data_IF_637825479611
#
_entry.id   IF_637825479611
#
_cell.length_a   1.000
_cell.length_b   1.000
_cell.length_c   1.000
_cell.angle_alpha   90.00
_cell.angle_beta   90.00
_cell.angle_gamma   90.00
#
_symmetry.space_group_name_H-M   'P 1'
#
loop_
_entity.id
_entity.type
_entity.pdbx_description
1 polymer ?
#
# COMPACT_ATOMS: atom_id res chain seq x y z
N UNK A 1 84.52 -2.54 -43.51
CA UNK A 1 83.18 -1.83 -42.52
C UNK A 1 82.50 -2.61 -42.47
N UNK A 2 82.22 -3.20 -40.70
CA UNK A 2 80.97 -3.96 -40.80
C UNK A 2 80.00 -4.51 -41.11
N UNK A 3 79.47 -5.49 -41.55
CA UNK A 3 78.36 -6.83 -42.40
C UNK A 3 78.06 -7.34 -40.61
N UNK A 4 76.85 -7.73 -41.04
CA UNK A 4 75.79 -7.59 -39.17
C UNK A 4 74.52 -7.78 -39.35
N UNK A 5 74.06 -8.93 -40.35
CA UNK A 5 73.17 -9.39 -40.70
C UNK A 5 72.95 -9.82 -39.07
N UNK A 6 71.38 -9.40 -38.73
CA UNK A 6 70.63 -10.95 -37.84
C UNK A 6 69.04 -10.70 -38.22
N UNK A 7 68.47 -11.82 -38.65
CA UNK A 7 67.34 -12.12 -38.59
C UNK A 7 66.77 -13.12 -37.74
N UNK A 8 65.87 -13.62 -37.48
CA UNK A 8 64.83 -14.26 -36.79
C UNK A 8 64.35 -13.43 -35.42
N UNK A 9 62.88 -13.65 -35.08
CA UNK A 9 61.85 -14.53 -35.50
C UNK A 9 60.44 -14.23 -35.19
N UNK A 10 59.38 -13.95 -35.76
CA UNK A 10 58.24 -13.65 -35.06
C UNK A 10 57.63 -15.15 -34.83
N UNK A 11 57.36 -15.35 -33.17
CA UNK A 11 57.17 -16.25 -32.68
C UNK A 11 55.10 -15.88 -32.80
N UNK A 12 54.87 -16.72 -33.85
CA UNK A 12 53.71 -17.29 -33.84
C UNK A 12 52.94 -18.63 -33.12
N UNK A 13 52.02 -18.04 -32.27
CA UNK A 13 51.85 -19.29 -31.45
C UNK A 13 50.74 -20.13 -32.15
N UNK A 14 51.11 -21.05 -32.71
CA UNK A 14 50.48 -21.93 -33.96
C UNK A 14 50.20 -22.86 -32.83
N UNK A 15 48.98 -22.64 -32.10
CA UNK A 15 47.63 -23.32 -31.23
C UNK A 15 47.09 -24.57 -32.31
N UNK A 16 48.09 -25.27 -32.65
CA UNK A 16 48.09 -26.66 -33.15
C UNK A 16 46.29 -27.06 -32.74
N UNK A 17 46.30 -27.20 -34.44
CA UNK A 17 45.07 -28.34 -34.50
C UNK A 17 44.44 -29.07 -34.11
N UNK A 18 45.47 -29.91 -33.47
CA UNK A 18 45.16 -31.06 -32.82
C UNK A 18 44.31 -31.49 -31.88
N UNK A 19 42.88 -31.34 -32.47
CA UNK A 19 41.77 -31.91 -31.81
C UNK A 19 42.06 -33.48 -31.42
N UNK A 20 42.50 -33.95 -30.04
CA UNK A 20 42.85 -35.23 -29.41
C UNK A 20 41.96 -36.07 -29.99
N UNK A 21 42.19 -37.52 -30.93
CA UNK A 21 41.13 -38.27 -31.45
C UNK A 21 40.58 -38.84 -29.88
N UNK A 22 41.65 -39.06 -29.36
CA UNK A 22 41.10 -39.79 -27.83
C UNK A 22 40.12 -39.68 -27.26
N UNK A 23 40.25 -37.94 -27.26
CA UNK A 23 38.44 -37.68 -26.98
C UNK A 23 37.15 -37.83 -27.01
N UNK A 24 37.35 -38.42 -28.61
CA UNK A 24 36.04 -38.82 -29.38
C UNK A 24 35.68 -40.22 -29.11
N UNK A 25 36.69 -41.03 -29.10
CA UNK A 25 36.51 -42.45 -28.44
C UNK A 25 36.12 -42.62 -27.04
N UNK A 26 36.70 -41.91 -26.18
CA UNK A 26 36.20 -41.81 -24.78
C UNK A 26 34.88 -41.02 -24.71
N UNK A 27 34.11 -40.16 -24.87
CA UNK A 27 32.91 -39.45 -24.94
C UNK A 27 32.07 -40.84 -25.80
N UNK A 28 32.40 -40.92 -26.99
CA UNK A 28 31.32 -42.57 -27.09
C UNK A 28 30.84 -43.17 -26.04
N UNK A 29 32.11 -43.90 -25.87
CA UNK A 29 32.01 -44.57 -24.88
C UNK A 29 31.27 -44.36 -23.40
N UNK A 30 31.46 -43.32 -22.54
CA UNK A 30 30.70 -42.73 -22.07
C UNK A 30 29.64 -41.29 -22.36
N UNK A 31 29.10 -41.47 -23.19
CA UNK A 31 27.93 -41.05 -24.28
C UNK A 31 27.02 -40.74 -23.17
N UNK A 32 26.84 -42.01 -22.08
CA UNK A 32 25.04 -41.92 -21.54
C UNK A 32 25.77 -41.34 -20.09
N UNK A 33 26.81 -41.79 -19.09
CA UNK A 33 27.43 -40.94 -18.58
C UNK A 33 27.46 -39.31 -18.51
N UNK A 34 27.71 -39.35 -19.65
CA UNK A 34 27.76 -37.76 -20.13
C UNK A 34 26.41 -37.08 -20.16
N UNK A 35 25.25 -37.83 -20.78
CA UNK A 35 24.31 -37.34 -21.12
C UNK A 35 23.13 -37.67 -19.77
N UNK A 36 23.45 -38.25 -18.76
CA UNK A 36 22.90 -37.95 -17.89
C UNK A 36 23.45 -36.73 -16.62
N UNK A 37 24.69 -36.77 -17.03
CA UNK A 37 25.34 -35.36 -15.51
C UNK A 37 24.73 -34.14 -16.54
N UNK A 38 24.63 -33.92 -18.07
CA UNK A 38 23.93 -32.81 -18.55
C UNK A 38 21.95 -32.60 -18.25
N UNK A 39 21.65 -33.84 -18.22
CA UNK A 39 20.27 -33.40 -18.20
C UNK A 39 20.66 -33.51 -16.29
N UNK A 40 21.19 -33.97 -15.61
CA UNK A 40 21.20 -33.54 -14.14
C UNK A 40 21.81 -31.88 -14.01
N UNK A 41 22.91 -31.25 -14.92
CA UNK A 41 23.28 -30.09 -14.35
C UNK A 41 22.34 -29.05 -14.79
N UNK A 42 20.97 -29.17 -15.99
CA UNK A 42 20.01 -28.64 -16.12
C UNK A 42 18.96 -28.47 -15.52
N UNK A 43 18.95 -29.61 -15.02
CA UNK A 43 17.65 -29.91 -13.51
C UNK A 43 17.83 -29.22 -12.24
N UNK A 44 19.24 -29.14 -12.34
CA UNK A 44 19.66 -28.81 -10.97
C UNK A 44 19.73 -26.68 -11.02
N UNK A 45 19.69 -26.60 -12.35
CA UNK A 45 20.25 -24.93 -12.66
C UNK A 45 18.47 -25.08 -13.27
N UNK A 46 18.14 -25.73 -13.71
CA UNK A 46 16.06 -25.06 -13.91
C UNK A 46 15.44 -25.02 -12.32
N UNK A 47 16.16 -25.80 -11.27
CA UNK A 47 15.47 -26.10 -10.04
C UNK A 47 16.01 -24.70 -9.34
N UNK A 48 16.87 -24.70 -9.36
CA UNK A 48 18.15 -23.29 -8.57
C UNK A 48 17.52 -22.28 -9.11
N UNK A 49 16.91 -21.75 -10.45
CA UNK A 49 16.36 -20.76 -11.07
C UNK A 49 14.95 -20.73 -10.90
N UNK A 50 14.00 -21.85 -10.96
CA UNK A 50 12.35 -21.64 -10.28
C UNK A 50 12.49 -21.35 -8.87
N UNK A 51 13.55 -22.17 -7.70
CA UNK A 51 13.25 -21.89 -6.67
C UNK A 51 13.17 -20.40 -6.07
N UNK A 52 14.72 -19.14 -6.88
CA UNK A 52 15.30 -18.39 -6.72
C UNK A 52 14.08 -17.08 -7.20
N UNK A 53 13.20 -17.72 -8.36
CA UNK A 53 12.31 -16.85 -8.83
C UNK A 53 11.23 -16.97 -7.40
N UNK A 54 10.66 -18.40 -7.26
CA UNK A 54 9.82 -18.27 -6.04
C UNK A 54 10.18 -17.53 -4.45
N UNK A 55 11.63 -17.82 -4.17
CA UNK A 55 12.02 -16.76 -3.02
C UNK A 55 11.86 -15.61 -3.79
N UNK A 56 12.42 -14.87 -4.54
CA UNK A 56 12.27 -13.47 -4.81
C UNK A 56 10.70 -13.45 -4.78
N UNK A 57 9.42 -13.97 -5.11
CA UNK A 57 7.89 -13.95 -5.28
C UNK A 57 7.48 -13.80 -3.87
N UNK A 58 8.10 -14.78 -3.12
CA UNK A 58 7.50 -14.51 -1.59
C UNK A 58 8.34 -13.46 -0.71
N UNK A 59 9.23 -12.72 -1.36
CA UNK A 59 9.78 -11.41 -1.12
C UNK A 59 8.77 -10.34 -1.22
N UNK A 60 7.79 -10.43 -2.67
CA UNK A 60 6.75 -9.03 -2.56
C UNK A 60 5.74 -9.48 -1.57
N UNK A 61 5.34 -8.07 -1.32
CA UNK A 61 3.79 -7.85 -0.28
C UNK A 61 2.87 -9.02 -1.27
N UNK A 62 2.23 -9.49 -0.64
CA UNK A 62 0.96 -9.78 -1.00
C UNK A 62 0.29 -8.93 -1.73
N UNK A 63 -0.56 -9.01 -2.93
CA UNK A 63 -1.58 -8.29 -3.22
C UNK A 63 -2.89 -8.31 -2.03
N UNK A 64 -3.64 -7.00 -2.92
CA UNK A 64 -4.83 -7.03 -1.75
C UNK A 64 -5.64 -8.03 -2.22
N UNK A 65 -5.86 -8.67 -0.39
CA UNK A 65 -6.68 -9.64 -1.12
C UNK A 65 -8.11 -10.14 -2.25
N UNK A 66 -8.25 -10.84 -2.74
CA UNK A 66 -9.15 -10.95 -3.80
C UNK A 66 -10.92 -10.90 -3.27
N UNK A 67 -10.91 -11.51 -1.97
CA UNK A 67 -12.08 -11.31 -1.19
C UNK A 67 -12.69 -9.67 -0.66
N UNK A 68 -11.30 -8.75 -1.12
CA UNK A 68 -12.20 -7.14 -1.09
C UNK A 68 -13.02 -7.07 -1.82
N UNK A 69 -14.33 -7.43 -1.24
CA UNK A 69 -15.61 -7.21 -2.04
C UNK A 69 -15.52 -5.64 -1.97
N UNK A 70 -15.65 -4.73 -2.92
CA UNK A 70 -16.04 -3.58 -2.76
C UNK A 70 -17.62 -3.91 -2.66
N UNK A 71 -17.82 -4.17 -1.48
CA UNK A 71 -19.78 -4.16 -1.51
C UNK A 71 -19.72 -2.95 -1.22
N UNK A 72 -20.95 -2.63 -2.34
CA UNK A 72 -21.34 -1.38 -2.21
C UNK A 72 -21.40 -0.62 -0.90
N UNK A 73 -21.30 0.48 -0.25
CA UNK A 73 -20.70 0.71 0.81
C UNK A 73 -22.28 1.53 0.87
N UNK A 74 -23.14 0.72 1.91
CA UNK A 74 -24.35 1.43 2.73
C UNK A 74 -23.61 2.53 3.34
N UNK A 75 -22.82 2.63 3.82
CA UNK A 75 -22.54 3.59 5.15
C UNK A 75 -22.52 4.90 4.44
N UNK A 76 -22.58 6.26 4.60
CA UNK A 76 -22.68 7.73 4.47
C UNK A 76 -22.13 8.24 5.57
N UNK A 77 -21.17 9.15 5.50
CA UNK A 77 -20.92 10.19 6.53
C UNK A 77 -21.90 11.58 5.95
N UNK A 78 -22.45 12.35 7.34
CA UNK A 78 -22.93 13.79 6.79
C UNK A 78 -21.81 14.67 7.55
N UNK A 79 -21.07 14.98 6.92
CA UNK A 79 -20.44 16.14 7.57
C UNK A 79 -21.05 17.60 8.29
N UNK A 80 -20.80 17.49 9.42
CA UNK A 80 -21.89 19.13 9.97
C UNK A 80 -21.18 20.59 9.60
N UNK A 81 -21.41 21.68 9.49
CA UNK A 81 -20.73 22.68 9.50
C UNK A 81 -19.99 22.82 11.05
N UNK A 82 -19.22 23.22 11.03
CA UNK A 82 -18.05 23.46 12.62
C UNK A 82 -18.83 24.67 12.97
N UNK A 83 -18.89 24.86 14.12
CA UNK A 83 -19.37 26.62 14.62
C UNK A 83 -18.40 27.25 14.29
N UNK A 84 -17.71 27.33 14.47
CA UNK A 84 -16.51 28.69 14.05
C UNK A 84 -16.64 28.71 12.61
N UNK A 85 -17.53 28.53 12.09
CA UNK A 85 -17.76 29.30 10.55
C UNK A 85 -18.60 29.83 10.26
N UNK A 86 -18.53 31.17 10.14
CA UNK A 86 -19.35 31.99 10.23
C UNK A 86 -20.99 32.10 9.75
N UNK A 87 -21.11 31.08 8.58
CA UNK A 87 -22.05 30.75 8.46
C UNK A 87 -23.10 29.60 8.62
N UNK A 88 -22.66 29.08 9.89
CA UNK A 88 -22.96 28.01 10.78
C UNK A 88 -23.93 28.17 11.74
N UNK A 89 -25.75 28.08 11.69
CA UNK A 89 -26.52 28.44 12.90
C UNK A 89 -25.78 27.58 14.11
N UNK A 90 -26.44 28.53 15.61
CA UNK A 90 -26.23 27.42 16.63
C UNK A 90 -27.15 26.16 16.61
N UNK A 91 -28.19 26.23 15.85
CA UNK A 91 -29.17 24.56 15.59
C UNK A 91 -28.86 24.05 14.47
N UNK A 92 -27.68 24.13 14.09
CA UNK A 92 -27.23 23.41 13.02
C UNK A 92 -27.22 21.93 13.02
N UNK A 93 -26.45 21.43 14.36
CA UNK A 93 -26.40 19.92 14.53
C UNK A 93 -28.43 19.40 14.59
N UNK A 94 -28.89 20.00 15.34
CA UNK A 94 -30.44 19.91 15.44
C UNK A 94 -31.23 19.71 14.12
N UNK A 95 -30.69 20.91 13.19
CA UNK A 95 -31.70 20.57 12.06
C UNK A 95 -30.32 19.82 10.63
N UNK A 96 -30.09 19.13 11.12
CA UNK A 96 -29.16 18.07 10.28
C UNK A 96 -29.52 17.19 10.79
N UNK A 97 -29.23 16.49 12.13
CA UNK A 97 -29.88 15.70 12.37
C UNK A 97 -31.45 14.98 12.19
N UNK A 98 -32.70 16.33 12.45
CA UNK A 98 -33.51 16.20 11.83
C UNK A 98 -33.78 15.97 10.12
N UNK A 99 -33.04 16.53 9.87
CA UNK A 99 -32.78 16.32 7.71
C UNK A 99 -32.54 14.90 7.39
N UNK A 100 -31.58 14.54 8.26
CA UNK A 100 -31.08 12.79 8.96
C UNK A 100 -32.21 11.77 8.54
N UNK A 101 -33.11 11.91 9.72
CA UNK A 101 -33.66 11.19 10.13
C UNK A 101 -35.44 11.33 9.64
N UNK A 102 -35.03 12.23 8.41
CA UNK A 102 -36.48 12.99 7.68
C UNK A 102 -36.11 11.79 6.10
N UNK A 103 -34.95 11.10 6.19
CA UNK A 103 -34.57 10.59 4.37
C UNK A 103 -35.07 8.74 5.15
N UNK A 104 -36.12 8.50 4.74
CA UNK A 104 -36.27 7.20 4.46
C UNK A 104 -35.35 6.22 3.92
N UNK A 105 -34.86 6.46 3.56
CA UNK A 105 -33.75 5.47 2.75
C UNK A 105 -32.69 5.05 3.70
N UNK A 106 -32.33 6.09 4.89
CA UNK A 106 -31.44 5.93 5.97
C UNK A 106 -32.16 5.21 7.16
N UNK A 107 -31.33 3.90 7.17
CA UNK A 107 -31.94 2.56 8.16
C UNK A 107 -31.33 3.46 9.59
N UNK A 108 -30.06 3.50 10.18
CA UNK A 108 -29.85 3.55 11.10
C UNK A 108 -28.78 5.11 10.97
N UNK A 109 -28.69 5.65 12.22
CA UNK A 109 -27.46 6.94 12.10
C UNK A 109 -27.21 7.05 13.62
N UNK A 110 -25.54 7.45 13.92
CA UNK A 110 -25.17 7.75 14.80
C UNK A 110 -24.64 9.64 14.93
N UNK A 111 -24.42 10.25 16.06
CA UNK A 111 -24.20 11.68 15.63
C UNK A 111 -22.51 11.13 16.56
N UNK A 112 -21.49 11.39 15.67
CA UNK A 112 -19.93 11.45 16.01
C UNK A 112 -19.72 12.94 16.42
N UNK A 113 -19.58 13.16 17.85
CA UNK A 113 -18.99 14.55 18.33
C UNK A 113 -17.56 14.72 17.93
N UNK A 114 -16.86 15.90 17.27
CA UNK A 114 -15.54 16.43 17.68
C UNK A 114 -14.66 15.85 18.08
N UNK A 115 -14.69 15.38 19.56
CA UNK A 115 -13.64 15.03 20.06
C UNK A 115 -13.88 13.74 20.06
N UNK A 116 -15.25 12.51 20.06
CA UNK A 116 -14.87 11.42 19.74
C UNK A 116 -14.19 11.55 18.24
N UNK A 117 -13.98 12.16 17.44
CA UNK A 117 -13.54 12.21 15.74
C UNK A 117 -12.07 12.33 16.38
N UNK A 118 -11.68 13.27 17.18
CA UNK A 118 -10.35 13.76 17.36
C UNK A 118 -9.77 12.43 18.29
N UNK A 119 -10.67 12.33 19.24
CA UNK A 119 -9.84 11.03 19.80
C UNK A 119 -9.51 9.70 19.34
N UNK A 120 -10.68 9.79 18.25
CA UNK A 120 -10.54 7.94 17.43
C UNK A 120 -8.69 8.73 16.10
N UNK A 121 -8.88 9.46 15.71
CA UNK A 121 -7.66 10.08 15.08
C UNK A 121 -6.64 9.64 15.84
N UNK A 122 -6.02 9.98 17.06
CA UNK A 122 -5.34 10.10 18.21
C UNK A 122 -5.09 8.85 18.24
N UNK A 123 -6.09 7.89 18.32
CA UNK A 123 -5.84 6.66 18.68
C UNK A 123 -4.81 5.48 17.68
N UNK A 124 -5.49 5.88 16.45
CA UNK A 124 -5.52 5.48 15.20
C UNK A 124 -3.97 6.14 14.74
N UNK A 125 -3.55 7.27 14.93
CA UNK A 125 -2.52 8.34 14.49
C UNK A 125 -1.16 7.32 15.26
N UNK A 126 0.07 7.14 14.81
CA UNK A 126 1.21 6.50 15.17
C UNK A 126 2.15 7.83 14.57
N UNK A 127 2.55 8.42 15.94
CA UNK A 127 3.81 9.31 15.75
C UNK A 127 4.81 8.79 16.32
N UNK A 128 6.07 9.87 15.44
CA UNK A 128 7.56 9.69 15.69
C UNK A 128 7.94 9.41 17.18
N UNK A 129 7.56 10.59 17.69
CA UNK A 129 7.35 10.70 19.15
C UNK A 129 6.75 10.19 20.25
N UNK A 130 5.87 9.23 19.33
CA UNK A 130 5.36 8.27 20.23
C UNK A 130 4.32 9.07 21.23
N UNK A 131 3.72 10.19 20.90
CA UNK A 131 3.04 11.00 21.59
C UNK A 131 1.80 10.93 20.40
N UNK A 132 0.42 11.22 21.57
CA UNK A 132 -0.96 10.96 20.52
C UNK A 132 -0.49 12.48 19.17
N UNK A 133 -0.93 12.00 17.87
CA UNK A 133 -1.38 12.65 17.23
C UNK A 133 -1.82 14.28 17.35
N UNK A 134 -0.64 15.46 17.49
CA UNK A 134 -1.58 16.50 17.51
C UNK A 134 -1.56 17.55 15.83
N UNK A 135 -2.66 17.24 15.13
CA UNK A 135 -2.60 17.57 13.96
C UNK A 135 -3.29 19.17 13.88
N UNK A 136 -2.13 19.69 14.63
CA UNK A 136 -1.90 21.41 14.79
C UNK A 136 -3.24 21.94 13.59
N UNK A 137 -4.13 22.68 13.85
CA UNK A 137 -4.61 23.54 12.69
C UNK A 137 -6.08 22.32 12.13
N UNK A 138 -5.72 21.60 12.53
CA UNK A 138 -7.23 20.79 11.83
C UNK A 138 -8.37 20.82 12.78
N UNK A 139 -9.41 21.22 11.88
CA UNK A 139 -10.85 21.35 12.45
C UNK A 139 -11.59 20.04 12.32
N UNK A 140 -11.61 19.46 13.69
CA UNK A 140 -12.78 18.52 13.55
C UNK A 140 -13.79 18.38 13.81
N UNK A 141 -14.78 18.11 12.73
CA UNK A 141 -16.08 18.74 13.14
C UNK A 141 -17.14 17.35 13.45
N UNK A 142 -17.92 17.49 13.88
CA UNK A 142 -18.99 16.89 14.23
C UNK A 142 -19.46 16.45 12.93
N UNK A 143 -19.77 14.93 12.99
CA UNK A 143 -20.66 14.21 11.90
C UNK A 143 -21.68 13.16 12.32
N UNK A 144 -22.43 13.07 11.25
CA UNK A 144 -23.73 11.94 11.14
C UNK A 144 -22.75 10.88 10.41
N UNK A 145 -22.47 9.49 10.83
CA UNK A 145 -22.20 7.82 10.07
C UNK A 145 -23.96 7.50 10.15
N UNK A 146 -24.30 7.35 9.02
CA UNK A 146 -25.49 6.64 8.93
C UNK A 146 -25.66 5.81 7.89
N UNK A 147 -26.50 4.62 7.64
CA UNK A 147 -26.49 3.67 7.19
C UNK A 147 -27.67 3.45 6.32
N UNK A 148 -27.44 3.18 4.87
CA UNK A 148 -28.75 3.56 3.90
C UNK A 148 -29.26 1.79 3.79
N UNK A 149 -30.35 1.70 3.26
CA UNK A 149 -31.00 0.70 2.81
C UNK A 149 -30.59 0.04 1.85
N UNK A 150 -30.18 0.87 0.94
CA UNK A 150 -29.58 0.37 -0.31
C UNK A 150 -28.31 1.06 -0.86
N UNK A 151 -27.21 0.84 -1.50
CA UNK A 151 -26.48 1.65 -2.13
C UNK A 151 -26.31 2.60 -2.97
N UNK A 152 -27.31 2.31 -4.01
CA UNK A 152 -27.71 2.36 -5.18
C UNK A 152 -28.91 3.54 -4.59
N UNK A 153 -28.91 4.30 -3.26
CA UNK A 153 -29.74 5.23 -2.76
C UNK A 153 -29.15 6.50 -2.44
N UNK A 154 -27.51 6.57 -2.45
CA UNK A 154 -26.55 7.55 -2.34
C UNK A 154 -26.85 8.99 -2.84
N UNK A 155 -26.98 8.43 -4.23
CA UNK A 155 -27.37 9.71 -4.84
C UNK A 155 -28.03 10.95 -4.49
N UNK A 156 -29.10 9.86 -4.43
CA UNK A 156 -30.58 10.34 -4.29
C UNK A 156 -30.81 11.17 -2.87
N UNK A 157 -29.80 10.13 -1.91
CA UNK A 157 -29.77 10.84 -0.44
C UNK A 157 -28.91 12.25 -0.45
N UNK A 158 -27.81 12.14 -0.59
CA UNK A 158 -26.54 12.82 -0.97
C UNK A 158 -27.42 14.32 -1.69
N UNK A 159 -28.34 14.56 -2.91
CA UNK A 159 -29.15 15.50 -3.17
C UNK A 159 -30.36 16.20 -2.44
N UNK A 160 -30.64 15.21 -1.68
CA UNK A 160 -31.63 15.52 -1.03
C UNK A 160 -31.37 16.75 0.71
N UNK A 161 -30.28 15.88 1.12
CA UNK A 161 -29.31 16.42 2.11
C UNK A 161 -28.11 17.35 1.76
N UNK A 162 -27.73 17.87 0.73
CA UNK A 162 -26.76 18.99 0.31
C UNK A 162 -27.74 19.93 0.25
N UNK A 163 -26.81 20.67 1.02
CA UNK A 163 -27.36 22.54 0.77
C UNK A 163 -28.57 22.28 1.91
N UNK A 164 -28.89 21.50 2.86
CA UNK A 164 -30.01 21.52 4.28
C UNK A 164 -28.81 22.43 5.43
N UNK A 165 -29.74 23.24 6.29
CA UNK A 165 -29.01 24.13 7.25
C UNK A 165 -28.52 23.15 8.26
N UNK A 166 -26.95 23.17 8.19
CA UNK A 166 -26.30 22.25 9.27
C UNK A 166 -25.43 21.10 8.77
N UNK A 167 -25.87 21.17 7.15
CA UNK A 167 -25.12 20.18 6.53
C UNK A 167 -23.81 21.01 6.05
N UNK A 168 -22.33 20.28 5.95
CA UNK A 168 -21.58 21.24 5.07
C UNK A 168 -21.15 20.29 3.86
N UNK A 169 -21.32 18.90 4.33
CA UNK A 169 -20.76 17.62 2.82
C UNK A 169 -21.98 16.32 3.05
N UNK A 170 -22.00 16.30 2.46
CA UNK A 170 -23.01 14.07 2.46
C UNK A 170 -21.48 13.42 1.44
N UNK A 171 -21.03 12.55 2.14
CA UNK A 171 -19.92 11.92 1.70
C UNK A 171 -20.18 10.25 1.77
N UNK A 172 -20.03 9.36 0.86
CA UNK A 172 -19.84 7.80 1.36
C UNK A 172 -18.89 7.88 1.71
N UNK A 173 -19.19 7.05 2.82
CA UNK A 173 -17.78 6.82 4.01
C UNK A 173 -17.46 5.72 3.29
N UNK A 174 -15.94 5.78 3.46
CA UNK A 174 -14.76 4.85 3.06
C UNK A 174 -15.01 3.78 3.71
N UNK A 175 -14.64 2.64 3.10
CA UNK A 175 -15.16 1.20 3.48
C UNK A 175 -14.23 1.05 4.07
N UNK A 176 -13.93 0.21 5.37
CA UNK A 176 -13.25 -0.45 6.42
C UNK A 176 -12.45 -1.89 5.53
N UNK A 177 -12.27 -1.80 4.23
CA UNK A 177 -11.52 -2.86 3.97
C UNK A 177 -10.54 -3.56 4.50
N UNK A 178 -9.45 -2.66 5.39
CA UNK A 178 -8.38 -3.10 6.06
C UNK A 178 -8.65 -3.62 7.66
N UNK A 179 -9.84 -2.67 8.04
CA UNK A 179 -10.54 -3.54 9.19
C UNK A 179 -10.67 -5.24 10.02
N UNK A 180 -10.13 -5.65 10.95
CA UNK A 180 -9.71 -6.74 11.01
C UNK A 180 -8.97 -8.00 9.98
N UNK A 181 -7.98 -7.35 8.98
CA UNK A 181 -7.63 -8.00 8.34
C UNK A 181 -5.87 -7.21 8.46
N UNK A 182 -5.81 -6.34 8.51
CA UNK A 182 -4.42 -5.60 8.77
C UNK A 182 -4.63 -5.26 10.00
N UNK A 183 -3.82 -4.35 10.81
CA UNK A 183 -3.35 -4.24 12.26
C UNK A 183 -2.72 -2.32 12.21
N UNK A 184 -2.41 -2.12 10.76
CA UNK A 184 -1.00 -1.28 10.90
C UNK A 184 -1.37 -1.04 9.07
N UNK A 185 -1.52 0.59 9.27
CA UNK A 185 -1.16 0.69 7.51
C UNK A 185 -0.25 1.92 8.04
N UNK A 186 0.50 1.67 6.30
CA UNK A 186 2.02 2.52 6.43
C UNK A 186 1.30 3.20 4.80
N UNK A 187 1.44 4.72 5.07
CA UNK A 187 1.34 5.66 4.04
C UNK A 187 2.72 6.01 3.23
N UNK A 188 3.44 5.59 1.45
CA UNK A 188 4.07 6.30 1.30
C UNK A 188 4.10 7.19 0.84
N UNK A 189 4.99 8.48 0.49
CA UNK A 189 5.10 9.41 -0.32
C UNK A 189 4.75 9.49 -1.38
N UNK A 190 3.65 10.56 -1.62
CA UNK A 190 3.12 10.15 -3.18
C UNK A 190 3.72 11.86 -3.47
N UNK A 191 3.45 12.44 -4.89
CA UNK A 191 4.04 13.73 -5.26
C UNK A 191 3.23 14.65 -4.50
N UNK A 192 2.18 14.60 -4.06
CA UNK A 192 1.53 15.46 -3.41
C UNK A 192 1.39 15.49 -1.83
N UNK A 193 2.26 14.91 -1.58
CA UNK A 193 2.87 14.36 -0.17
C UNK A 193 3.71 15.66 0.76
N UNK A 194 3.16 16.13 2.04
CA UNK A 194 3.67 17.29 2.81
C UNK A 194 4.55 16.21 3.25
N UNK A 195 5.18 17.45 4.37
CA UNK A 195 6.80 16.55 4.90
C UNK A 195 6.47 15.99 5.87
N UNK A 196 7.26 14.93 6.24
CA UNK A 196 8.88 14.90 5.45
C UNK A 196 9.17 14.16 4.15
N UNK A 197 8.60 14.71 2.88
CA UNK A 197 8.68 13.68 1.57
C UNK A 197 9.02 14.74 0.90
N UNK A 198 9.80 14.59 -0.04
CA UNK A 198 10.44 15.49 -0.85
C UNK A 198 9.81 15.18 -2.40
N UNK A 199 9.40 13.98 -2.43
CA UNK A 199 8.67 13.43 -3.97
C UNK A 199 8.16 12.02 -3.53
N UNK A 200 7.77 11.49 -4.46
CA UNK A 200 6.83 9.97 -4.39
C UNK A 200 8.41 8.98 -3.92
N UNK A 201 7.88 8.18 -3.07
CA UNK A 201 8.74 7.08 -2.62
C UNK A 201 8.99 6.21 -4.01
N UNK A 202 10.17 5.77 -4.25
CA UNK A 202 10.52 4.71 -5.18
C UNK A 202 10.30 3.58 -4.51
N UNK A 203 10.17 2.72 -5.80
CA UNK A 203 10.34 1.18 -5.90
C UNK A 203 11.21 0.78 -4.21
N UNK A 204 12.78 1.06 -4.56
CA UNK A 204 13.61 0.69 -3.47
C UNK A 204 13.12 0.94 -2.28
N UNK A 205 12.52 2.10 -2.26
CA UNK A 205 11.97 2.70 -0.74
C UNK A 205 10.91 1.67 -0.31
N UNK A 206 9.97 1.45 -1.25
CA UNK A 206 9.48 0.57 -0.74
C UNK A 206 9.66 -0.38 -0.05
N UNK A 207 10.45 -1.12 -1.05
CA UNK A 207 10.81 -2.45 -0.62
C UNK A 207 11.31 -2.39 0.64
N UNK A 208 12.61 -1.41 1.04
CA UNK A 208 13.25 -1.09 2.28
C UNK A 208 12.15 -1.19 3.10
N UNK A 209 10.78 -0.65 3.07
CA UNK A 209 9.90 -0.80 4.01
C UNK A 209 9.28 -2.37 4.12
N UNK A 210 9.46 -2.80 3.14
CA UNK A 210 8.58 -4.18 3.10
C UNK A 210 9.77 -5.04 4.36
N UNK A 211 11.01 -4.67 3.92
CA UNK A 211 11.82 -5.96 4.27
C UNK A 211 12.18 -5.01 5.39
N UNK A 212 12.05 -4.14 6.15
CA UNK A 212 12.04 -3.85 7.53
C UNK A 212 10.98 -4.25 8.47
N UNK A 213 9.90 -4.36 7.42
CA UNK A 213 8.71 -5.05 8.36
C UNK A 213 8.93 -6.57 8.15
N UNK A 214 9.36 -7.12 7.39
CA UNK A 214 9.75 -8.66 7.71
C UNK A 214 10.95 -9.12 8.36
N UNK A 215 11.09 -8.00 9.01
CA UNK A 215 12.65 -8.09 10.08
C UNK A 215 11.63 -8.44 11.65
N UNK A 216 10.63 -8.09 11.59
CA UNK A 216 9.99 -7.88 12.78
C UNK A 216 9.33 -9.20 13.30
N UNK A 217 9.28 -9.51 14.40
CA UNK A 217 8.80 -10.86 15.16
C UNK A 217 7.21 -10.57 15.34
N UNK A 218 6.68 -11.48 14.31
CA UNK A 218 5.22 -11.54 14.95
C UNK A 218 4.59 -10.88 13.52
N UNK A 219 5.47 -10.77 12.50
CA UNK A 219 4.48 -10.30 11.54
C UNK A 219 4.16 -11.51 10.78
N UNK A 220 3.09 -11.29 10.41
CA UNK A 220 2.11 -12.69 9.69
C UNK A 220 2.18 -11.97 8.53
N UNK A 221 1.59 -11.46 7.62
CA UNK A 221 1.32 -10.86 6.62
C UNK A 221 1.47 -9.30 6.16
N UNK A 222 2.47 -9.23 4.77
CA UNK A 222 2.32 -7.90 4.33
C UNK A 222 1.99 -7.72 3.14
N UNK A 223 0.64 -7.13 3.36
CA UNK A 223 -0.34 -6.57 1.92
C UNK A 223 0.43 -4.94 1.27
N UNK A 224 0.59 -5.19 -0.40
CA UNK A 224 0.42 -3.56 -0.95
C UNK A 224 -0.70 -3.42 -1.85
N UNK A 225 -1.06 -2.09 -0.76
CA UNK A 225 -2.06 -1.46 -1.94
C UNK A 225 -1.28 -0.51 -2.83
N UNK A 226 -1.41 -0.83 -3.93
CA UNK A 226 -0.54 -0.14 -4.95
C UNK A 226 -1.59 0.91 -5.56
N UNK A 227 -1.27 1.77 -6.26
CA UNK A 227 -1.44 2.94 -6.63
C UNK A 227 -2.61 2.52 -7.80
N UNK A 228 -2.73 1.86 -8.51
CA UNK A 228 -3.40 1.30 -8.99
C UNK A 228 -4.83 1.05 -8.32
N UNK A 229 -5.23 -0.04 -7.47
CA UNK A 229 -5.80 -0.37 -6.48
C UNK A 229 -6.22 0.64 -5.26
N UNK A 230 -5.78 1.47 -4.69
CA UNK A 230 -6.13 3.16 -4.59
C UNK A 230 -7.11 3.57 -5.64
N UNK A 231 -6.41 3.85 -6.93
CA UNK A 231 -7.31 4.81 -7.28
C UNK A 231 -8.87 4.04 -7.79
N UNK A 232 -8.31 2.85 -8.03
CA UNK A 232 -10.32 2.17 -8.21
C UNK A 232 -10.70 2.23 -6.80
N UNK A 233 -10.28 2.17 -5.78
CA UNK A 233 -11.05 2.37 -4.54
C UNK A 233 -11.38 4.29 -5.13
N UNK A 234 -10.71 5.49 -4.64
CA UNK A 234 -10.99 6.49 -4.91
C UNK A 234 -12.09 6.49 -5.74
N UNK A 235 -12.24 6.67 -7.08
CA UNK A 235 -13.28 6.41 -8.18
C UNK A 235 -14.53 5.74 -7.82
N UNK A 236 -14.61 4.78 -7.01
CA UNK A 236 -15.79 4.36 -6.48
C UNK A 236 -16.13 5.06 -5.47
N UNK A 237 -15.82 5.33 -4.40
CA UNK A 237 -16.16 5.85 -3.03
C UNK A 237 -16.17 7.67 -3.16
N UNK A 238 -15.39 8.50 -3.88
CA UNK A 238 -15.47 9.75 -4.43
C UNK A 238 -15.31 9.80 -5.73
N UNK A 239 -16.57 9.64 -6.24
CA UNK A 239 -16.92 9.40 -8.05
C UNK A 239 -16.96 10.72 -8.44
N UNK A 240 -16.71 11.93 -7.44
CA UNK A 240 -16.62 13.45 -7.94
C UNK A 240 -15.48 14.18 -7.78
N UNK A 241 -14.27 13.35 -7.21
CA UNK A 241 -12.83 13.61 -7.35
C UNK A 241 -11.91 13.40 -8.44
N UNK A 242 -11.56 14.36 -9.02
CA UNK A 242 -10.71 13.90 -10.18
C UNK A 242 -9.37 13.60 -9.54
N UNK A 243 -8.98 12.81 -9.65
CA UNK A 243 -8.41 11.90 -9.04
C UNK A 243 -6.77 11.00 -10.44
N UNK A 244 -5.52 11.49 -10.14
CA UNK A 244 -5.04 10.86 -11.55
C UNK A 244 -3.96 9.78 -10.25
N UNK A 245 -3.45 8.69 -11.07
CA UNK A 245 -2.19 7.38 -10.53
C UNK A 245 -1.51 8.45 -9.70
N UNK A 246 -1.06 9.45 -10.14
CA UNK A 246 0.13 10.13 -9.62
C UNK A 246 -0.30 11.09 -7.93
N UNK A 247 -1.83 11.23 -7.72
CA UNK A 247 -2.31 11.75 -6.71
C UNK A 247 -2.12 10.93 -5.43
N UNK A 248 -2.45 9.37 -5.51
CA UNK A 248 -2.72 8.41 -5.09
C UNK A 248 -1.40 7.42 -4.56
N UNK A 249 -0.89 7.56 -3.18
CA UNK A 249 -0.09 6.71 -2.80
C UNK A 249 -0.56 5.68 -2.49
N UNK A 250 0.64 4.71 -2.28
CA UNK A 250 0.74 3.24 -2.25
C UNK A 250 0.51 3.30 -0.50
N UNK A 251 0.20 2.22 -0.03
CA UNK A 251 -0.05 2.13 1.19
C UNK A 251 -0.20 0.40 1.43
N UNK A 252 0.84 0.15 2.18
CA UNK A 252 1.30 -0.92 2.56
C UNK A 252 0.58 -0.92 3.97
N UNK A 253 0.16 -2.58 4.32
CA UNK A 253 -1.07 -2.88 5.17
C UNK A 253 -0.25 -4.39 5.88
N UNK A 254 -0.20 -4.19 6.96
CA UNK A 254 0.73 -5.50 7.88
C UNK A 254 -0.87 -6.52 8.92
N UNK A 255 -0.31 -6.94 8.94
CA UNK A 255 -1.61 -8.49 9.99
C UNK A 255 0.20 -8.37 10.90
N UNK A 256 -0.34 -8.60 12.26
CA UNK A 256 0.37 -9.25 13.10
C UNK A 256 -0.23 -10.20 13.84
N UNK A 257 0.50 -11.20 13.98
CA UNK A 257 -0.16 -12.57 15.33
C UNK A 257 -0.76 -11.62 16.77
N UNK A 258 0.34 -10.50 17.13
CA UNK A 258 0.15 -10.06 18.46
C UNK A 258 0.03 -8.38 17.52
N UNK A 259 -1.14 -7.98 17.75
CA UNK A 259 -2.05 -6.32 17.66
C UNK A 259 -0.96 -5.88 18.30
N UNK A 260 -0.65 -5.97 19.47
CA UNK A 260 0.03 -4.80 20.76
C UNK A 260 1.04 -4.28 19.87
N UNK A 261 1.81 -5.22 19.06
CA UNK A 261 2.78 -4.46 18.33
C UNK A 261 2.98 -3.47 17.61
N UNK A 262 1.83 -3.35 16.61
CA UNK A 262 1.26 -2.86 15.91
C UNK A 262 1.88 -1.11 15.48
N UNK A 263 1.68 -0.85 17.06
CA UNK A 263 1.89 0.73 17.41
C UNK A 263 3.77 1.08 17.60
N UNK A 264 4.00 -0.04 17.80
CA UNK A 264 5.53 0.28 18.23
C UNK A 264 6.69 -0.07 16.68
N UNK A 265 5.53 -1.07 15.57
CA UNK A 265 6.63 -1.07 14.64
C UNK A 265 6.10 0.19 13.50
N UNK A 266 5.21 0.62 13.80
CA UNK A 266 4.21 1.60 13.24
C UNK A 266 5.27 3.00 13.06
N UNK A 267 5.99 2.85 14.64
CA UNK A 267 6.75 4.35 14.54
C UNK A 267 8.19 3.84 14.59
N UNK A 268 8.92 3.01 14.23
CA UNK A 268 10.19 2.63 13.88
C UNK A 268 10.24 2.61 12.34
N UNK A 269 9.01 2.59 11.57
CA UNK A 269 8.97 2.86 10.46
C UNK A 269 8.85 4.25 10.03
N UNK A 270 8.41 4.88 10.64
CA UNK A 270 8.12 7.28 10.31
C UNK A 270 9.26 7.23 10.22
N UNK A 271 10.56 6.94 10.39
CA UNK A 271 11.87 6.97 10.16
C UNK A 271 12.68 7.11 8.87
N UNK A 272 11.77 6.14 8.22
CA UNK A 272 12.10 5.10 6.96
C UNK A 272 11.72 6.25 5.68
N UNK A 273 12.97 6.44 4.81
CA UNK A 273 12.65 7.31 3.60
C UNK A 273 11.82 7.28 2.47
N UNK A 274 10.46 7.73 2.38
CA UNK A 274 9.89 7.21 0.83
C UNK A 274 8.60 7.21 2.24
N UNK A 275 8.38 6.78 3.61
CA UNK A 275 7.15 6.82 4.29
C UNK A 275 6.73 8.41 5.16
N UNK A 276 5.42 8.63 4.52
CA UNK A 276 4.88 9.79 4.69
C UNK A 276 4.02 9.64 6.48
N UNK A 277 3.66 8.53 6.84
CA UNK A 277 2.90 8.52 7.96
C UNK A 277 2.41 6.95 8.22
N UNK A 278 2.32 6.41 9.13
CA UNK A 278 1.85 5.06 10.00
C UNK A 278 0.36 5.64 10.69
N UNK A 279 -0.58 4.27 10.65
CA UNK A 279 -1.70 4.38 11.50
C UNK A 279 -2.09 3.33 11.88
N UNK A 280 -3.09 3.03 13.10
CA UNK A 280 -3.37 1.83 13.56
C UNK A 280 -4.48 1.87 12.70
N UNK A 281 -4.92 0.54 12.17
CA UNK A 281 -6.44 -0.14 11.27
C UNK A 281 -6.98 -0.38 12.67
N UNK A 282 -8.06 0.47 13.06
CA UNK A 282 -9.35 0.12 14.04
C UNK A 282 -10.53 -0.40 13.52
#
# INVERSE_FOLDING_TARGET
MYDGEHVHGADELSFGSGREPWLRGWALTHRRLIAISAVMAVVLAGGGAAGWYLYRQSLLPSPPPTDLAFSPSINLTVALCPPQIADCPETARDDAVRAVQAVSEISEFTVVSAEEVKADYQAATILRTGEPGQAAGAIWGTYINATLRSPEAFAAVKRQLEGKPGIARVNQAWPKVWQGRADLGVVLCSLGSVAPCTGAATAAQRDAVVARLREQDGVAEVFLQDQAFGLRLLQRFSPDQYVTLQDVAEEIYVRFDDHAKARQVGQTLLGLPGVMRAYLVL
#
